data_IF_342636798023
#
_entry.id   IF_342636798023
#
_cell.length_a   1.000
_cell.length_b   1.000
_cell.length_c   1.000
_cell.angle_alpha   90.00
_cell.angle_beta   90.00
_cell.angle_gamma   90.00
#
_symmetry.space_group_name_H-M   'P 1'
#
loop_
_entity.id
_entity.type
_entity.pdbx_description
1 polymer ?
#
# COMPACT_ATOMS: atom_id res chain seq x y z
N UNK A 1 -2.88 -11.29 3.31
CA UNK A 1 -3.97 -12.00 4.69
C UNK A 1 -4.80 -12.70 4.00
N UNK A 2 -5.59 -12.55 2.70
CA UNK A 2 -6.78 -13.32 2.13
C UNK A 2 -6.55 -14.91 1.66
N UNK A 3 -4.89 -14.59 0.94
CA UNK A 3 -4.53 -15.98 0.46
C UNK A 3 -3.83 -16.55 1.27
N UNK A 4 -3.41 -16.01 2.48
CA UNK A 4 -2.48 -17.43 3.56
C UNK A 4 -3.59 -17.57 4.22
N UNK A 5 -5.16 -17.18 4.36
CA UNK A 5 -5.58 -17.88 5.44
C UNK A 5 -6.12 -18.59 4.20
N UNK A 6 -6.51 -18.66 2.89
CA UNK A 6 -7.10 -19.81 2.01
C UNK A 6 -6.39 -20.64 2.33
N UNK A 7 -4.88 -20.74 2.26
CA UNK A 7 -3.58 -21.71 2.07
C UNK A 7 -4.12 -22.27 3.60
N UNK A 8 -4.27 -21.39 4.58
CA UNK A 8 -4.35 -22.09 6.09
C UNK A 8 -5.60 -22.50 6.09
N UNK A 9 -6.76 -22.81 6.12
CA UNK A 9 -7.72 -23.17 6.08
C UNK A 9 -7.78 -24.29 4.99
N UNK A 10 -7.13 -24.39 3.84
CA UNK A 10 -6.99 -25.67 3.13
C UNK A 10 -5.85 -26.76 3.67
N UNK A 11 -4.76 -26.30 4.23
CA UNK A 11 -3.60 -27.23 4.63
C UNK A 11 -4.40 -27.32 6.03
N UNK A 12 -5.33 -26.45 6.70
CA UNK A 12 -6.09 -27.00 8.28
C UNK A 12 -4.74 -26.65 8.98
N UNK A 13 -4.44 -25.57 8.96
CA UNK A 13 -3.06 -25.30 10.20
C UNK A 13 -4.07 -23.86 10.60
N UNK A 14 -3.17 -23.27 11.92
CA UNK A 14 -3.54 -22.78 12.55
C UNK A 14 -2.58 -21.24 12.97
N UNK A 15 -1.66 -21.06 11.95
CA UNK A 15 -0.74 -20.21 11.75
C UNK A 15 0.01 -20.20 10.57
N UNK A 16 0.38 -19.05 10.02
CA UNK A 16 1.28 -18.84 8.71
C UNK A 16 1.63 -17.16 8.59
N UNK A 17 2.94 -17.33 7.87
CA UNK A 17 3.41 -16.20 7.89
C UNK A 17 3.89 -15.82 6.69
N UNK A 18 4.30 -14.74 5.38
CA UNK A 18 4.89 -14.39 4.44
C UNK A 18 5.86 -13.42 5.06
N UNK A 19 7.24 -14.19 4.39
CA UNK A 19 8.70 -13.33 4.57
C UNK A 19 8.88 -13.36 3.54
N UNK A 20 8.88 -11.47 2.68
CA UNK A 20 9.47 -10.91 1.56
C UNK A 20 11.15 -11.27 1.97
N UNK A 21 11.69 -11.36 0.74
CA UNK A 21 13.30 -10.99 0.54
C UNK A 21 13.15 -9.68 0.07
N UNK A 22 14.27 -9.09 1.03
CA UNK A 22 14.67 -7.37 0.75
C UNK A 22 16.22 -7.54 0.24
N UNK A 23 16.86 -8.51 0.51
CA UNK A 23 18.25 -8.54 0.27
C UNK A 23 18.75 -9.93 0.37
N UNK A 24 20.21 -10.27 0.28
CA UNK A 24 21.00 -11.88 0.48
C UNK A 24 20.70 -11.62 2.52
N UNK A 25 20.48 -11.06 2.92
CA UNK A 25 20.88 -10.34 4.92
C UNK A 25 19.75 -9.74 5.58
N UNK A 26 18.79 -9.92 4.20
CA UNK A 26 17.54 -8.81 4.92
C UNK A 26 16.62 -9.32 4.66
N UNK A 27 15.37 -10.04 5.02
CA UNK A 27 14.27 -10.36 5.17
C UNK A 27 13.03 -9.34 6.05
N UNK A 28 11.78 -8.86 5.37
CA UNK A 28 10.46 -8.50 5.74
C UNK A 28 9.47 -9.36 5.95
N UNK A 29 9.20 -9.54 7.15
CA UNK A 29 7.58 -10.37 7.26
C UNK A 29 6.63 -9.25 7.08
N UNK A 30 5.71 -9.83 5.90
CA UNK A 30 4.58 -9.16 5.09
C UNK A 30 3.43 -9.24 5.78
N UNK A 31 3.13 -10.21 7.00
CA UNK A 31 1.94 -10.70 7.48
C UNK A 31 2.60 -12.30 8.25
N UNK A 32 1.67 -11.77 9.65
CA UNK A 32 1.85 -13.59 10.09
C UNK A 32 0.51 -13.22 10.98
N UNK A 33 0.16 -14.48 11.32
CA UNK A 33 -1.22 -14.63 12.34
C UNK A 33 -0.62 -16.05 12.81
N UNK A 34 -0.50 -16.61 14.21
CA UNK A 34 -0.48 -17.83 14.79
C UNK A 34 0.87 -18.26 15.07
N UNK A 35 1.94 -17.19 14.67
CA UNK A 35 3.26 -17.46 14.54
C UNK A 35 4.22 -16.33 15.35
N UNK A 36 5.24 -16.00 15.48
CA UNK A 36 5.09 -15.07 15.77
C UNK A 36 7.11 -15.43 15.21
N UNK A 37 7.76 -14.19 14.41
CA UNK A 37 9.21 -14.66 13.82
C UNK A 37 9.70 -13.58 14.26
N UNK A 38 10.19 -13.74 15.11
CA UNK A 38 11.52 -12.81 16.06
C UNK A 38 12.81 -12.46 15.54
N UNK A 39 13.75 -12.27 16.37
CA UNK A 39 14.79 -11.82 16.33
C UNK A 39 15.74 -13.13 16.03
N UNK A 40 15.66 -14.10 17.36
CA UNK A 40 15.89 -15.31 17.40
C UNK A 40 16.16 -16.69 15.82
N UNK A 41 14.51 -16.23 15.41
CA UNK A 41 14.26 -17.00 14.25
C UNK A 41 14.81 -16.47 12.81
N UNK A 42 15.62 -15.35 12.98
CA UNK A 42 15.79 -14.52 11.70
C UNK A 42 16.93 -15.50 10.84
N UNK A 43 17.82 -15.61 11.69
CA UNK A 43 19.03 -16.85 11.26
C UNK A 43 18.91 -18.06 10.42
N UNK A 44 17.57 -18.55 10.92
CA UNK A 44 17.62 -19.74 10.53
C UNK A 44 16.39 -19.73 9.13
N UNK A 45 15.63 -18.08 9.70
CA UNK A 45 14.55 -18.21 8.14
C UNK A 45 15.38 -17.54 6.79
N UNK A 46 16.34 -17.07 6.94
CA UNK A 46 17.83 -16.36 6.09
C UNK A 46 18.34 -17.68 5.47
N UNK A 47 18.52 -18.66 6.02
CA UNK A 47 19.04 -19.90 5.74
C UNK A 47 17.64 -20.89 4.77
N UNK A 48 16.70 -21.02 5.36
CA UNK A 48 15.40 -21.39 4.63
C UNK A 48 15.31 -20.74 3.44
N UNK A 49 15.36 -19.07 3.13
CA UNK A 49 15.28 -18.63 2.14
C UNK A 49 16.10 -18.81 1.09
N UNK A 50 16.97 -18.96 1.41
CA UNK A 50 18.41 -18.86 0.92
C UNK A 50 18.53 -20.33 -0.01
N UNK A 51 18.17 -21.66 0.54
CA UNK A 51 17.65 -22.89 0.13
C UNK A 51 16.13 -22.87 -0.72
N UNK A 52 15.28 -21.76 -0.35
CA UNK A 52 14.28 -21.90 -1.57
C UNK A 52 14.33 -21.23 -2.34
N UNK A 53 15.11 -20.19 -2.55
CA UNK A 53 15.65 -19.10 -3.71
C UNK A 53 16.57 -20.10 -4.58
N UNK A 54 18.06 -20.97 -3.98
CA UNK A 54 18.49 -21.85 -4.92
C UNK A 54 17.76 -23.09 -5.63
N UNK A 55 17.17 -23.92 -4.79
CA UNK A 55 16.29 -25.14 -5.13
C UNK A 55 14.56 -24.92 -5.67
N UNK A 56 14.49 -23.74 -5.10
CA UNK A 56 12.64 -23.98 -5.43
C UNK A 56 12.08 -24.89 -5.34
N UNK A 57 12.59 -25.23 -3.49
CA UNK A 57 11.54 -26.66 -3.33
C UNK A 57 10.86 -26.25 -2.02
N UNK A 58 9.88 -26.78 -2.05
CA UNK A 58 9.08 -26.67 -0.69
C UNK A 58 9.57 -27.46 0.88
N UNK A 59 10.02 -27.15 1.94
CA UNK A 59 10.50 -27.63 3.02
C UNK A 59 9.46 -27.95 3.70
N UNK A 60 9.38 -29.56 4.37
CA UNK A 60 8.58 -30.24 5.19
C UNK A 60 9.73 -30.99 6.17
N UNK A 61 9.56 -29.64 7.71
CA UNK A 61 9.98 -29.76 8.60
C UNK A 61 10.31 -31.09 9.14
N UNK A 62 9.27 -32.39 9.16
CA UNK A 62 8.82 -33.34 9.61
C UNK A 62 9.99 -34.23 8.41
N UNK A 63 9.91 -33.90 6.99
CA UNK A 63 10.37 -35.28 6.78
C UNK A 63 11.97 -34.48 6.25
N UNK A 64 12.14 -33.65 6.60
CA UNK A 64 13.75 -32.88 7.31
C UNK A 64 13.98 -33.70 8.28
N UNK A 65 13.41 -33.79 9.33
CA UNK A 65 13.95 -34.27 10.78
C UNK A 65 14.10 -36.31 10.29
N UNK A 66 13.14 -36.63 9.31
CA UNK A 66 13.36 -37.78 9.54
C UNK A 66 14.74 -38.44 8.03
N UNK A 67 14.58 -37.32 7.24
CA UNK A 67 16.00 -37.66 5.96
C UNK A 67 16.69 -36.12 5.73
N UNK A 68 17.10 -35.95 6.46
CA UNK A 68 17.89 -34.34 6.03
C UNK A 68 18.40 -34.13 5.10
N UNK A 69 19.76 -35.65 4.25
CA UNK A 69 20.08 -35.84 3.13
C UNK A 69 19.30 -35.54 1.87
N UNK A 70 18.00 -35.50 2.00
CA UNK A 70 17.25 -34.92 1.09
C UNK A 70 17.65 -33.36 0.68
N UNK A 71 17.64 -32.88 1.71
CA UNK A 71 17.56 -31.34 1.27
C UNK A 71 19.22 -30.96 1.19
N UNK A 72 20.10 -31.60 1.11
CA UNK A 72 21.74 -31.38 0.52
C UNK A 72 22.18 -30.74 1.34
N UNK A 73 23.01 -29.50 1.43
CA UNK A 73 23.96 -28.44 2.56
C UNK A 73 22.61 -27.86 3.08
N UNK A 74 20.95 -28.24 3.32
CA UNK A 74 20.16 -27.17 4.32
C UNK A 74 20.48 -27.49 5.99
N UNK A 75 20.81 -26.58 6.85
CA UNK A 75 21.34 -27.14 7.95
C UNK A 75 20.24 -26.49 8.76
N UNK A 76 19.63 -27.03 9.24
CA UNK A 76 18.21 -26.00 9.98
C UNK A 76 18.66 -26.48 11.74
N UNK A 77 18.25 -25.64 12.25
CA UNK A 77 17.76 -25.88 14.29
C UNK A 77 16.58 -26.25 14.99
N UNK A 78 16.28 -27.75 14.54
CA UNK A 78 15.12 -28.79 14.36
C UNK A 78 14.15 -28.21 15.71
N UNK A 79 15.23 -27.89 16.72
CA UNK A 79 14.40 -27.26 17.78
C UNK A 79 13.88 -25.89 18.05
N UNK A 80 14.76 -24.99 17.52
CA UNK A 80 13.84 -23.84 17.17
C UNK A 80 13.05 -23.53 16.21
N UNK A 81 12.73 -24.68 15.04
CA UNK A 81 11.65 -24.93 14.38
C UNK A 81 10.53 -24.98 15.01
N UNK A 82 10.77 -26.45 15.82
CA UNK A 82 9.68 -26.68 16.82
C UNK A 82 9.49 -25.81 17.76
N UNK A 83 9.80 -25.21 18.75
CA UNK A 83 9.68 -24.09 19.55
C UNK A 83 8.74 -22.59 18.65
N UNK A 84 8.98 -22.73 17.29
CA UNK A 84 8.76 -21.59 16.26
C UNK A 84 7.60 -21.95 15.66
N UNK A 85 6.66 -23.42 15.80
CA UNK A 85 5.67 -23.84 15.27
C UNK A 85 6.10 -24.02 13.77
N UNK A 86 7.60 -23.83 13.05
CA UNK A 86 7.53 -24.35 12.23
C UNK A 86 7.17 -25.29 11.67
N UNK A 87 6.34 -25.57 10.46
CA UNK A 87 6.21 -26.66 9.63
C UNK A 87 6.21 -27.23 8.04
N UNK A 88 6.01 -26.21 7.31
CA UNK A 88 6.05 -26.07 6.10
C UNK A 88 6.90 -24.92 5.64
N UNK A 89 7.37 -24.94 4.60
CA UNK A 89 7.96 -23.82 3.91
C UNK A 89 8.04 -23.75 2.41
N UNK A 90 7.20 -22.74 2.00
CA UNK A 90 6.39 -22.60 -0.12
C UNK A 90 7.44 -21.45 -0.58
N UNK A 91 8.03 -21.74 -1.47
CA UNK A 91 8.64 -20.87 -2.16
C UNK A 91 7.77 -19.94 -2.66
N UNK A 92 7.56 -18.57 -2.93
CA UNK A 92 7.41 -17.30 -3.87
C UNK A 92 7.87 -17.42 -4.70
N UNK A 93 7.15 -16.92 -6.69
CA UNK A 93 7.90 -16.56 -6.94
C UNK A 93 7.22 -15.86 -8.00
N UNK A 94 7.78 -14.61 -8.48
CA UNK A 94 7.12 -13.59 -9.64
C UNK A 94 7.52 -13.68 -10.52
N UNK A 95 7.41 -14.39 -11.70
CA UNK A 95 7.48 -14.88 -13.01
C UNK A 95 9.23 -16.03 -12.65
N UNK A 96 10.18 -15.28 -12.98
CA UNK A 96 11.40 -16.42 -12.73
C UNK A 96 12.00 -15.83 -11.47
N UNK A 97 11.88 -14.72 -10.64
CA UNK A 97 12.19 -13.82 -9.59
C UNK A 97 11.85 -14.74 -8.35
N UNK A 98 12.41 -14.94 -7.61
CA UNK A 98 12.29 -15.21 -6.06
C UNK A 98 11.95 -14.12 -5.24
N UNK A 99 10.97 -14.31 -4.67
CA UNK A 99 10.17 -13.57 -3.92
C UNK A 99 10.77 -13.54 -2.46
N UNK A 100 10.44 -14.81 -2.11
CA UNK A 100 10.10 -14.67 -0.81
C UNK A 100 9.40 -16.08 -0.36
N UNK A 101 8.90 -16.41 1.25
CA UNK A 101 8.25 -17.79 1.29
C UNK A 101 7.32 -17.47 2.21
N UNK A 102 6.42 -18.41 1.98
CA UNK A 102 5.41 -18.96 3.22
C UNK A 102 6.03 -19.76 4.26
N UNK A 103 5.44 -19.40 5.23
CA UNK A 103 5.84 -20.63 6.83
C UNK A 103 4.55 -20.88 7.37
N UNK A 104 4.01 -22.01 7.14
CA UNK A 104 3.16 -22.70 8.24
C UNK A 104 3.52 -23.06 9.26
N UNK A 105 2.40 -22.93 10.10
CA UNK A 105 2.77 -23.79 11.68
C UNK A 105 1.98 -25.20 11.56
N UNK A 106 2.88 -26.28 12.23
CA UNK A 106 1.49 -27.66 12.48
C UNK A 106 0.44 -27.16 12.66
N UNK A 107 -0.31 -28.42 11.67
CA UNK A 107 -1.47 -28.72 12.33
C UNK A 107 -1.42 -30.10 12.96
N UNK A 108 -2.71 -30.62 13.41
CA UNK A 108 -2.96 -31.55 14.59
C UNK A 108 -3.01 -32.66 14.17
N UNK A 109 -3.42 -32.98 12.36
CA UNK A 109 -3.49 -33.90 11.56
C UNK A 109 -2.60 -33.88 10.27
N UNK A 110 -1.50 -33.00 10.07
CA UNK A 110 -0.96 -33.26 9.21
C UNK A 110 -0.01 -34.12 8.86
N UNK A 111 -0.25 -35.42 7.70
CA UNK A 111 0.67 -36.49 7.53
C UNK A 111 1.48 -35.73 6.75
N UNK A 112 2.36 -36.37 6.46
CA UNK A 112 3.76 -36.42 5.13
C UNK A 112 2.80 -35.42 3.96
N UNK A 113 3.55 -34.34 3.57
CA UNK A 113 3.20 -33.78 2.07
C UNK A 113 2.76 -34.89 1.12
N UNK A 114 2.54 -35.55 0.52
CA UNK A 114 2.25 -35.86 -0.85
C UNK A 114 2.17 -35.29 -1.88
N UNK A 115 2.69 -35.74 -3.12
CA UNK A 115 2.94 -35.23 -4.33
C UNK A 115 1.92 -34.10 -4.64
N UNK A 116 0.37 -34.78 -4.63
CA UNK A 116 -0.57 -33.54 -4.68
C UNK A 116 -0.80 -32.18 -3.89
N UNK A 117 0.14 -32.65 -2.74
CA UNK A 117 -0.46 -31.04 -1.68
C UNK A 117 0.44 -30.64 -1.96
N UNK A 118 2.09 -31.13 -2.62
CA UNK A 118 3.28 -30.66 -2.65
C UNK A 118 2.85 -29.43 -4.10
N UNK A 119 2.11 -29.88 -5.15
CA UNK A 119 1.33 -29.39 -6.50
C UNK A 119 0.37 -28.51 -6.08
N UNK A 120 -0.43 -28.98 -5.08
CA UNK A 120 -1.37 -27.34 -4.68
C UNK A 120 -0.74 -26.58 -4.13
N UNK A 121 0.14 -26.80 -3.14
CA UNK A 121 0.95 -25.45 -2.55
C UNK A 121 1.52 -24.90 -3.64
N UNK A 122 2.38 -25.44 -4.88
CA UNK A 122 2.77 -24.83 -5.90
C UNK A 122 2.16 -23.38 -6.18
N UNK A 123 1.12 -24.02 -7.08
CA UNK A 123 0.10 -23.64 -7.78
C UNK A 123 -0.31 -22.29 -7.36
N UNK A 124 -0.95 -22.21 -5.70
CA UNK A 124 -1.13 -22.03 -4.88
C UNK A 124 -0.16 -20.08 -4.69
N UNK A 125 0.92 -20.59 -4.00
CA UNK A 125 2.19 -19.82 -4.32
C UNK A 125 2.40 -18.85 -5.52
N UNK A 126 1.91 -19.75 -6.56
CA UNK A 126 2.73 -19.35 -8.34
C UNK A 126 1.20 -17.84 -8.10
N UNK A 127 0.29 -18.15 -8.20
CA UNK A 127 -1.32 -17.50 -7.98
C UNK A 127 -0.95 -16.23 -7.45
N UNK A 128 0.03 -17.01 -5.98
CA UNK A 128 -0.03 -15.25 -4.83
C UNK A 128 1.24 -14.64 -5.43
N UNK A 129 2.07 -14.94 -5.93
CA UNK A 129 3.38 -14.08 -6.55
C UNK A 129 2.53 -13.33 -7.95
N UNK A 130 1.81 -13.68 -8.59
CA UNK A 130 1.08 -12.85 -9.62
C UNK A 130 0.18 -11.76 -9.00
N UNK A 131 -0.98 -12.55 -7.88
CA UNK A 131 -1.37 -11.17 -7.42
C UNK A 131 0.05 -10.22 -6.52
N UNK A 132 0.79 -10.56 -5.84
CA UNK A 132 1.26 -9.25 -5.51
C UNK A 132 2.23 -8.80 -6.49
N UNK A 133 2.81 -9.31 -7.31
CA UNK A 133 3.21 -8.69 -8.58
C UNK A 133 2.26 -7.76 -9.24
N UNK A 134 0.97 -8.17 -9.83
CA UNK A 134 -0.66 -7.00 -9.94
C UNK A 134 -0.39 -5.99 -9.46
N UNK A 135 -0.12 -6.49 -7.88
CA UNK A 135 -0.56 -5.03 -6.84
C UNK A 135 0.90 -4.17 -6.87
N UNK A 136 1.41 -4.74 -6.60
CA UNK A 136 3.23 -3.40 -6.36
C UNK A 136 2.93 -2.88 -8.24
N UNK A 137 2.50 -3.27 -9.23
CA UNK A 137 2.56 -2.85 -10.46
C UNK A 137 0.96 -1.76 -10.64
N UNK A 138 0.38 -2.05 -9.77
CA UNK A 138 -0.75 -0.95 -9.72
C UNK A 138 -0.33 0.07 -9.08
N UNK A 139 0.43 -0.05 -7.76
CA UNK A 139 0.71 0.67 -6.82
C UNK A 139 1.41 2.12 -7.82
N UNK A 140 2.87 1.14 -8.72
CA UNK A 140 3.54 2.01 -9.33
C UNK A 140 2.97 2.93 -10.13
N UNK A 141 2.00 2.33 -10.76
CA UNK A 141 1.06 3.24 -12.04
C UNK A 141 0.29 4.35 -11.37
N UNK A 142 0.15 4.22 -10.19
CA UNK A 142 -0.79 5.23 -9.12
C UNK A 142 -0.03 6.35 -9.21
N UNK A 143 1.23 5.73 -8.49
CA UNK A 143 2.47 6.99 -7.81
C UNK A 143 2.79 7.48 -9.23
N UNK A 144 2.93 6.58 -10.38
CA UNK A 144 3.11 7.19 -11.79
C UNK A 144 2.33 8.34 -12.37
N UNK A 145 1.73 7.72 -12.18
CA UNK A 145 -0.07 9.03 -12.56
C UNK A 145 -0.10 10.28 -12.25
N UNK A 146 -0.25 9.95 -10.65
CA UNK A 146 0.16 11.22 -9.81
C UNK A 146 1.05 12.28 -9.76
N UNK A 147 2.18 11.81 -10.01
CA UNK A 147 3.35 12.61 -10.52
C UNK A 147 3.53 13.10 -11.75
N UNK A 148 2.75 12.45 -12.78
CA UNK A 148 2.56 13.19 -14.27
C UNK A 148 1.17 14.13 -13.94
N UNK A 149 0.20 14.00 -13.12
CA UNK A 149 -1.06 15.00 -12.88
C UNK A 149 0.12 15.75 -12.01
N UNK A 150 0.79 16.27 -11.36
CA UNK A 150 1.55 17.03 -10.48
C UNK A 150 2.43 17.91 -11.60
N UNK A 151 3.09 17.28 -12.23
CA UNK A 151 4.16 17.99 -13.34
C UNK A 151 3.20 18.52 -14.65
N UNK A 152 1.99 18.20 -15.16
CA UNK A 152 1.41 18.74 -15.83
C UNK A 152 0.43 20.58 -14.88
N UNK A 153 0.17 19.96 -13.74
CA UNK A 153 -0.23 21.29 -12.76
C UNK A 153 0.73 22.46 -12.84
N UNK A 154 2.16 21.90 -12.44
CA UNK A 154 2.99 22.92 -12.23
C UNK A 154 3.51 23.26 -13.52
N UNK A 155 3.44 22.92 -14.59
CA UNK A 155 4.13 23.81 -15.70
C UNK A 155 2.77 24.89 -16.46
N UNK A 156 1.45 24.46 -15.75
CA UNK A 156 0.46 25.02 -16.03
C UNK A 156 0.41 26.43 -14.73
N UNK A 157 0.94 26.35 -13.56
CA UNK A 157 1.23 26.93 -12.93
C UNK A 157 2.09 28.10 -12.95
N UNK A 158 3.27 27.49 -13.42
CA UNK A 158 4.55 28.59 -14.07
C UNK A 158 4.16 29.19 -15.42
N UNK A 159 3.09 28.57 -15.98
CA UNK A 159 3.04 29.75 -17.30
C UNK A 159 1.89 30.61 -16.66
N UNK A 160 1.38 30.96 -15.02
CA UNK A 160 0.17 31.38 -15.26
C UNK A 160 0.79 32.90 -14.39
N UNK A 161 1.90 32.25 -13.67
CA UNK A 161 3.01 32.93 -12.63
C UNK A 161 3.69 33.73 -13.65
N UNK A 162 4.15 33.53 -14.67
CA UNK A 162 4.89 34.16 -15.88
C UNK A 162 3.93 35.23 -16.10
N UNK A 163 3.07 34.94 -17.04
CA UNK A 163 2.17 36.00 -17.86
C UNK A 163 1.97 37.07 -16.10
N UNK A 164 1.54 36.33 -15.07
CA UNK A 164 1.19 38.01 -13.67
C UNK A 164 2.31 38.71 -14.04
N UNK A 165 3.78 37.94 -14.09
CA UNK A 165 5.17 38.87 -14.00
C UNK A 165 5.58 39.58 -15.10
N UNK A 166 5.11 38.91 -16.04
CA UNK A 166 5.26 40.11 -17.71
C UNK A 166 4.00 41.29 -17.59
N UNK A 167 2.97 41.22 -16.92
CA UNK A 167 2.13 42.33 -16.89
C UNK A 167 2.13 43.12 -15.65
N UNK A 168 2.92 42.60 -14.16
CA UNK A 168 3.57 43.66 -13.57
C UNK A 168 4.72 44.32 -14.16
N UNK A 169 6.05 43.32 -14.50
CA UNK A 169 7.13 44.20 -15.47
C UNK A 169 6.41 45.38 -16.51
N UNK A 170 5.70 45.02 -17.03
CA UNK A 170 4.99 46.04 -17.99
C UNK A 170 4.64 47.20 -17.47
N UNK A 171 4.00 47.17 -16.48
CA UNK A 171 3.30 48.56 -15.61
C UNK A 171 4.76 49.14 -15.15
N UNK A 172 5.81 48.47 -13.95
CA UNK A 172 6.58 48.97 -13.64
C UNK A 172 7.33 49.75 -14.88
N UNK A 173 8.08 48.84 -15.80
CA UNK A 173 9.00 50.05 -17.47
C UNK A 173 8.28 51.13 -17.94
N UNK A 174 6.29 51.35 -18.05
CA UNK A 174 5.73 52.45 -18.53
C UNK A 174 5.78 53.38 -16.89
N UNK A 175 5.99 53.02 -16.02
CA UNK A 175 5.53 53.74 -14.49
C UNK A 175 6.19 55.34 -14.69
N UNK A 176 7.72 55.29 -15.03
CA UNK A 176 8.35 56.00 -15.28
C UNK A 176 7.88 57.18 -16.22
N UNK A 177 7.31 56.86 -17.26
CA UNK A 177 6.68 58.05 -18.61
C UNK A 177 5.90 58.20 -17.96
N UNK A 178 4.80 57.46 -17.60
CA UNK A 178 3.54 57.56 -17.58
C UNK A 178 2.67 58.00 -15.89
N UNK A 179 3.24 57.97 -15.06
CA UNK A 179 2.68 57.86 -13.77
C UNK A 179 2.03 58.99 -13.51
N UNK A 180 1.60 59.81 -13.85
CA UNK A 180 0.88 61.09 -14.34
C UNK A 180 -0.41 61.20 -15.06
N UNK A 181 -0.28 60.41 -15.57
CA UNK A 181 -1.37 60.27 -16.70
C UNK A 181 -2.53 59.20 -16.22
N UNK A 182 -3.88 59.89 -15.74
CA UNK A 182 -5.05 59.23 -15.22
C UNK A 182 -5.37 58.01 -16.02
N UNK A 183 -5.33 57.95 -17.25
CA UNK A 183 -5.70 57.09 -18.20
C UNK A 183 -4.66 55.54 -17.31
N UNK A 184 -3.55 55.65 -17.56
CA UNK A 184 -2.41 54.99 -17.24
C UNK A 184 -2.52 54.44 -15.26
N UNK A 185 -2.91 55.57 -15.07
CA UNK A 185 -3.44 54.98 -13.37
C UNK A 185 -4.03 53.99 -13.13
N UNK A 186 -5.61 54.29 -13.62
CA UNK A 186 -6.80 53.32 -14.12
C UNK A 186 -6.62 51.93 -14.91
N UNK A 187 -4.80 52.20 -15.40
CA UNK A 187 -4.96 50.70 -16.48
C UNK A 187 -4.47 49.90 -15.42
N UNK A 188 -3.50 50.66 -14.14
CA UNK A 188 -2.83 49.71 -13.47
C UNK A 188 -3.55 49.01 -12.33
N UNK A 189 -4.51 49.84 -11.88
CA UNK A 189 -5.41 49.64 -10.79
C UNK A 189 -6.20 48.34 -11.60
N UNK A 190 -6.59 48.34 -12.65
CA UNK A 190 -7.41 46.76 -13.22
C UNK A 190 -6.28 45.67 -13.46
N UNK A 191 -5.20 45.87 -13.67
CA UNK A 191 -3.85 44.84 -13.98
C UNK A 191 -3.65 44.14 -13.20
N UNK A 192 -3.54 45.30 -11.30
CA UNK A 192 -3.28 45.10 -10.60
C UNK A 192 -3.99 43.83 -9.50
N UNK A 193 -5.74 44.31 -10.10
CA UNK A 193 -6.42 43.51 -9.54
C UNK A 193 -6.97 41.83 -10.32
N UNK A 194 -6.56 42.49 -11.76
CA UNK A 194 -6.94 40.69 -12.36
C UNK A 194 -5.49 40.15 -11.85
N UNK A 195 -4.31 40.67 -11.54
CA UNK A 195 -3.35 39.86 -11.52
C UNK A 195 -3.51 38.94 -10.33
N UNK A 196 -3.81 39.66 -8.96
CA UNK A 196 -4.43 39.38 -7.76
C UNK A 196 -5.46 38.31 -7.64
N UNK A 197 -6.94 38.51 -8.58
CA UNK A 197 -7.56 36.69 -9.06
C UNK A 197 -6.75 36.06 -9.04
N UNK A 198 -6.05 36.16 -10.24
CA UNK A 198 -5.24 35.25 -10.55
C UNK A 198 -4.61 34.27 -9.90
N UNK A 199 -3.39 35.26 -8.69
CA UNK A 199 -3.01 34.37 -7.66
C UNK A 199 -3.75 33.62 -6.72
N UNK A 200 -4.52 34.21 -6.34
CA UNK A 200 -5.47 34.03 -5.35
C UNK A 200 -6.55 32.46 -6.36
N UNK A 201 -6.89 32.38 -7.46
CA UNK A 201 -7.28 30.93 -7.78
C UNK A 201 -5.46 30.35 -8.03
N UNK A 202 -4.93 29.96 -8.56
CA UNK A 202 -3.83 29.34 -8.84
C UNK A 202 -3.11 28.88 -7.07
N UNK A 203 -3.08 29.49 -5.61
CA UNK A 203 -3.16 29.65 -4.14
C UNK A 203 -4.39 28.62 -3.97
N UNK A 204 -5.39 28.95 -4.28
CA UNK A 204 -6.58 27.75 -4.07
C UNK A 204 -6.57 26.96 -4.65
N UNK A 205 -5.68 26.72 -5.98
CA UNK A 205 -6.20 25.02 -6.32
C UNK A 205 -4.64 24.49 -5.74
N UNK A 206 -3.70 25.45 -5.03
CA UNK A 206 -2.56 24.34 -4.80
C UNK A 206 -2.92 23.65 -3.05
N UNK A 207 -3.73 24.56 -2.37
CA UNK A 207 -4.52 23.91 -1.52
C UNK A 207 -5.40 23.09 -1.29
N UNK A 208 -6.39 23.26 -2.19
CA UNK A 208 -7.54 22.03 -2.69
C UNK A 208 -6.92 20.79 -2.59
N UNK A 209 -5.45 20.74 -3.62
CA UNK A 209 -4.64 19.49 -3.69
C UNK A 209 -4.10 18.87 -2.71
N UNK A 210 -3.08 20.18 -1.64
CA UNK A 210 -2.66 19.50 -0.54
C UNK A 210 -4.08 18.91 0.67
N UNK A 211 -4.83 19.31 0.90
CA UNK A 211 -6.31 18.97 1.29
C UNK A 211 -6.86 18.01 1.18
N UNK A 212 -6.61 17.38 -0.55
CA UNK A 212 -7.01 16.07 -0.61
C UNK A 212 -6.26 15.09 -0.22
N UNK A 213 -4.80 15.21 -0.69
CA UNK A 213 -3.41 14.59 0.26
C UNK A 213 -3.72 13.88 1.31
N UNK A 214 -4.47 15.10 2.52
CA UNK A 214 -4.22 14.95 4.02
C UNK A 214 -5.48 14.02 4.41
N UNK A 215 -6.23 14.17 3.43
CA UNK A 215 -7.80 13.47 4.09
C UNK A 215 -8.53 11.75 4.23
N UNK A 216 -7.45 10.61 4.02
CA UNK A 216 -7.63 9.66 4.51
C UNK A 216 -8.02 9.58 5.98
N UNK A 217 -9.08 10.26 6.51
CA UNK A 217 -8.84 10.06 8.41
C UNK A 217 -9.41 8.63 8.20
N UNK A 218 -8.82 7.76 9.32
CA UNK A 218 -9.57 6.87 10.49
C UNK A 218 -10.71 7.43 11.11
N UNK A 219 -12.02 7.01 10.11
CA UNK A 219 -13.42 7.58 10.81
C UNK A 219 -14.43 5.92 11.10
N UNK A 220 -14.80 6.65 12.15
CA UNK A 220 -15.08 5.80 12.68
C UNK A 220 -16.80 5.41 11.98
N UNK A 221 -17.09 4.35 11.36
CA UNK A 221 -18.53 3.79 10.66
C UNK A 221 -20.01 4.65 11.08
N UNK A 222 -19.66 4.43 12.48
CA UNK A 222 -20.95 4.57 13.38
C UNK A 222 -20.94 6.53 13.34
N UNK A 223 -19.77 6.96 13.43
CA UNK A 223 -20.17 8.36 13.47
C UNK A 223 -20.23 9.18 11.98
N UNK A 224 -19.55 8.08 11.24
CA UNK A 224 -20.31 8.59 9.47
C UNK A 224 -21.95 8.53 9.17
N UNK A 225 -22.30 7.36 9.39
CA UNK A 225 -23.88 7.06 9.72
C UNK A 225 -24.81 8.03 10.17
N UNK A 226 -24.04 8.69 11.35
CA UNK A 226 -24.98 9.43 12.73
C UNK A 226 -24.95 10.74 11.76
N UNK A 227 -24.23 11.37 11.21
CA UNK A 227 -23.64 12.43 10.14
C UNK A 227 -25.04 12.74 9.47
N UNK A 228 -25.09 11.66 8.79
CA UNK A 228 -26.13 11.38 7.18
C UNK A 228 -27.37 11.18 7.90
N UNK A 229 -27.39 10.72 8.90
CA UNK A 229 -28.91 10.83 9.71
C UNK A 229 -29.29 12.10 9.94
N UNK A 230 -28.71 12.33 10.88
CA UNK A 230 -28.81 13.99 11.12
C UNK A 230 -28.97 14.79 9.96
N UNK A 231 -28.43 14.97 8.52
CA UNK A 231 -28.37 15.42 7.73
C UNK A 231 -29.58 15.13 7.53
N UNK A 232 -30.29 14.09 6.51
CA UNK A 232 -31.48 13.74 6.21
C UNK A 232 -32.92 13.76 7.51
N UNK A 233 -32.70 13.94 8.31
CA UNK A 233 -33.88 13.84 9.44
C UNK A 233 -33.89 15.46 9.22
N UNK A 234 -33.61 16.63 8.50
CA UNK A 234 -34.23 17.99 8.35
C UNK A 234 -35.20 17.69 7.58
N UNK A 235 -35.50 17.05 6.76
CA UNK A 235 -36.92 16.22 5.95
C UNK A 235 -37.64 15.07 6.27
N UNK A 236 -38.73 15.26 5.87
CA UNK A 236 -39.58 13.96 6.54
C UNK A 236 -39.44 12.97 5.22
N UNK A 237 -39.39 11.90 5.73
CA UNK A 237 -39.82 10.33 7.09
C UNK A 237 -38.63 10.38 8.37
N UNK A 238 -38.44 10.76 8.83
CA UNK A 238 -37.61 10.72 10.13
C UNK A 238 -36.75 9.05 9.80
N UNK A 239 -35.34 8.68 9.60
CA UNK A 239 -34.89 8.21 9.61
C UNK A 239 -34.04 7.40 10.80
N UNK A 240 -34.01 6.40 11.52
CA UNK A 240 -32.99 6.10 13.07
C UNK A 240 -32.08 4.92 12.15
N UNK A 241 -30.75 5.23 12.62
CA UNK A 241 -29.94 3.92 12.61
C UNK A 241 -30.03 3.36 13.88
N UNK A 242 -29.45 2.23 13.84
CA UNK A 242 -28.77 1.40 14.99
C UNK A 242 -27.25 0.49 14.24
N UNK A 243 -26.49 0.89 15.14
CA UNK A 243 -25.06 0.25 14.55
C UNK A 243 -24.79 -0.77 15.78
N UNK A 244 -24.82 -1.92 15.38
CA UNK A 244 -24.58 -3.05 16.34
C UNK A 244 -23.14 -3.44 16.32
N UNK A 245 -22.21 -3.15 15.41
CA UNK A 245 -20.55 -3.26 15.86
C UNK A 245 -19.78 -1.91 15.20
N UNK A 246 -19.07 -1.38 15.51
CA UNK A 246 -18.34 0.09 15.37
C UNK A 246 -16.89 -0.30 14.61
N UNK A 247 -16.77 0.23 13.17
CA UNK A 247 -15.59 -0.41 12.31
C UNK A 247 -14.99 1.12 11.85
N UNK A 248 -13.52 1.47 12.09
CA UNK A 248 -13.00 2.06 11.65
C UNK A 248 -12.61 1.94 10.43
N UNK A 249 -12.94 2.90 9.44
CA UNK A 249 -12.84 2.92 8.04
C UNK A 249 -11.81 4.09 7.86
N UNK A 250 -10.79 3.68 6.59
CA UNK A 250 -9.79 4.70 5.42
C UNK A 250 -10.61 5.50 4.86
N UNK A 251 -11.38 6.85 4.91
CA UNK A 251 -12.17 7.14 3.96
C UNK A 251 -11.91 8.58 3.47
N UNK A 252 -11.34 8.67 2.07
CA UNK A 252 -11.89 10.37 1.61
C UNK A 252 -13.31 11.23 2.14
N UNK A 253 -13.49 12.19 3.30
CA UNK A 253 -14.56 12.39 3.78
C UNK A 253 -15.37 13.26 2.37
N UNK A 254 -14.90 13.53 1.41
CA UNK A 254 -15.45 14.43 0.29
C UNK A 254 -16.52 13.24 -0.48
N UNK A 255 -15.83 12.14 -0.78
CA UNK A 255 -16.95 10.98 -1.13
C UNK A 255 -18.03 10.88 -0.86
N UNK A 256 -18.61 10.97 0.51
CA UNK A 256 -19.61 10.20 1.25
C UNK A 256 -20.61 11.57 0.94
N UNK A 257 -20.74 12.59 0.25
CA UNK A 257 -22.05 13.89 -0.11
C UNK A 257 -22.29 14.24 -1.14
N UNK A 258 -21.28 13.09 -2.20
CA UNK A 258 -22.70 13.45 -3.70
C UNK A 258 -23.54 12.14 -4.11
#
# INVERSE_FOLDING_TARGET
QMATNIMMSKLNVHGGAVVKKITNTQLKVQYEEGISLDEEANEQILRINAFCQDKGWIIDIAEYEAAPSLYGDLSLDLKLCKAKKIRIVVPIHIGKAYYGCFIFTDAKELKQLNWEDRDLLFAVAKQLGNFVSLHEANDKLAESKQFDAFNRMSAFLVHDLKNVQAQLALITTNAEKHRNNPAFIDDVFETVESATERLAKVLSQLRKKQAAQTKSRITSLASLIDKVVAQRNVEKPKVSSTVENDCELSIDGETFHS
#
